data_IF_133410213877
#
_entry.id   IF_133410213877
#
_cell.length_a   1.000
_cell.length_b   1.000
_cell.length_c   1.000
_cell.angle_alpha   90.00
_cell.angle_beta   90.00
_cell.angle_gamma   90.00
#
_symmetry.space_group_name_H-M   'P 1'
#
loop_
_entity.id
_entity.type
_entity.pdbx_description
1 polymer ?
#
# COMPACT_ATOMS: atom_id res chain seq x y z
N UNK A 1 -28.98 15.76 -8.32
CA UNK A 1 -27.20 16.10 -8.32
C UNK A 1 -26.90 14.67 -8.46
N UNK A 2 -25.96 14.21 -9.46
CA UNK A 2 -26.23 12.85 -9.63
C UNK A 2 -25.76 12.77 -10.96
N UNK A 3 -24.29 12.64 -10.67
CA UNK A 3 -23.32 12.07 -11.54
C UNK A 3 -21.77 12.06 -11.27
N UNK A 4 -21.69 11.80 -9.85
CA UNK A 4 -20.71 11.08 -9.57
C UNK A 4 -20.30 9.86 -9.60
N UNK A 5 -21.18 9.05 -9.97
CA UNK A 5 -21.46 7.55 -10.12
C UNK A 5 -20.10 6.86 -11.03
N UNK A 6 -19.30 6.05 -10.45
CA UNK A 6 -18.79 4.54 -10.73
C UNK A 6 -18.21 4.93 -11.88
N UNK A 7 -16.86 5.56 -11.95
CA UNK A 7 -16.02 6.48 -12.79
C UNK A 7 -14.55 5.77 -12.70
N UNK A 8 -13.92 5.03 -13.12
CA UNK A 8 -12.33 4.68 -12.81
C UNK A 8 -11.66 5.35 -12.70
N UNK A 9 -10.47 4.74 -11.84
CA UNK A 9 -9.16 5.84 -11.38
C UNK A 9 -8.50 6.42 -12.49
N UNK A 10 -8.48 7.97 -13.11
CA UNK A 10 -7.98 7.89 -13.97
C UNK A 10 -6.39 7.94 -13.72
N UNK A 11 -5.56 8.24 -15.00
CA UNK A 11 -4.11 8.28 -14.76
C UNK A 11 -3.65 9.17 -14.16
N UNK A 12 -4.11 10.73 -14.01
CA UNK A 12 -3.72 11.63 -13.75
C UNK A 12 -3.61 11.52 -12.02
N UNK A 13 -5.36 10.81 -11.86
CA UNK A 13 -5.19 10.53 -9.92
C UNK A 13 -4.21 9.76 -9.56
N UNK A 14 -3.86 8.60 -10.45
CA UNK A 14 -2.89 8.13 -10.17
C UNK A 14 -1.37 8.70 -9.74
N UNK A 15 -1.68 9.56 -11.10
CA UNK A 15 0.08 10.13 -10.79
C UNK A 15 0.48 11.03 -9.66
N UNK A 16 -1.27 11.40 -9.48
CA UNK A 16 -0.90 12.89 -8.11
C UNK A 16 -0.84 12.03 -6.73
N UNK A 17 -1.50 10.42 -6.47
CA UNK A 17 -0.99 9.91 -5.77
C UNK A 17 0.80 9.15 -5.28
N UNK A 18 0.67 9.02 -6.53
CA UNK A 18 2.22 8.89 -6.54
C UNK A 18 3.04 9.83 -6.06
N UNK A 19 3.22 10.96 -6.80
CA UNK A 19 3.58 12.56 -6.42
C UNK A 19 3.32 13.06 -4.96
N UNK A 20 2.19 12.44 -4.40
CA UNK A 20 2.00 13.21 -2.94
C UNK A 20 2.50 12.34 -2.23
N UNK A 21 2.63 10.65 -2.18
CA UNK A 21 3.60 9.93 -1.60
C UNK A 21 5.16 10.11 -1.78
N UNK A 22 5.51 10.07 -2.69
CA UNK A 22 7.24 10.06 -2.77
C UNK A 22 7.46 11.50 -2.54
N UNK A 23 6.33 12.40 -2.29
CA UNK A 23 6.78 13.95 -1.30
C UNK A 23 6.58 13.59 -0.01
N UNK A 24 6.44 12.97 0.53
CA UNK A 24 6.07 12.64 1.80
C UNK A 24 4.53 13.32 2.48
N UNK A 25 3.94 13.89 1.67
CA UNK A 25 2.60 14.39 1.67
C UNK A 25 1.40 13.55 2.67
N UNK A 26 0.64 14.31 3.63
CA UNK A 26 -0.82 13.20 3.64
C UNK A 26 -1.55 13.23 2.25
N UNK A 27 -1.68 11.65 2.38
CA UNK A 27 -2.49 11.35 0.69
C UNK A 27 -3.79 11.53 1.22
N UNK A 28 -4.25 11.60 2.54
CA UNK A 28 -5.86 11.70 3.00
C UNK A 28 -6.50 12.40 2.64
N UNK A 29 -6.18 13.95 1.89
CA UNK A 29 -6.71 14.90 1.26
C UNK A 29 -7.12 14.35 -0.25
N UNK A 30 -6.21 13.85 -0.82
CA UNK A 30 -6.18 13.13 -2.11
C UNK A 30 -7.26 12.23 -2.56
N UNK A 31 -7.33 11.38 -1.56
CA UNK A 31 -8.17 10.35 -1.58
C UNK A 31 -9.55 10.56 -0.88
N UNK A 32 -9.83 11.83 -0.55
CA UNK A 32 -11.26 11.95 -0.24
C UNK A 32 -12.08 12.53 -0.69
N UNK A 33 -11.60 12.61 -2.20
CA UNK A 33 -12.28 13.16 -3.63
C UNK A 33 -12.37 12.20 -4.15
N UNK A 34 -11.85 10.82 -4.25
CA UNK A 34 -12.62 9.56 -4.59
C UNK A 34 -13.47 8.90 -3.86
N UNK A 35 -14.49 8.59 -4.94
CA UNK A 35 -15.55 7.74 -5.12
C UNK A 35 -15.45 5.97 -4.24
N UNK A 36 -16.46 5.37 -4.13
CA UNK A 36 -15.95 4.02 -3.42
C UNK A 36 -15.02 2.99 -4.49
N UNK A 37 -15.43 2.86 -6.02
CA UNK A 37 -14.81 2.57 -6.79
C UNK A 37 -13.50 2.88 -6.93
N UNK A 38 -13.15 4.33 -7.07
CA UNK A 38 -11.64 4.68 -6.81
C UNK A 38 -11.10 4.51 -6.22
N UNK A 39 -11.69 4.01 -5.00
CA UNK A 39 -10.76 3.62 -3.71
C UNK A 39 -10.11 2.39 -3.67
N UNK A 40 -11.21 1.56 -4.18
CA UNK A 40 -10.73 -0.16 -4.34
C UNK A 40 -9.53 -0.28 -5.68
N UNK A 41 -9.97 1.02 -6.68
CA UNK A 41 -8.63 0.65 -7.51
C UNK A 41 -7.52 1.51 -7.30
N UNK A 42 -7.84 2.36 -6.21
CA UNK A 42 -6.52 2.94 -5.99
C UNK A 42 -5.42 2.49 -4.60
N UNK A 43 -6.36 1.98 -4.10
CA UNK A 43 -5.97 0.29 -2.93
C UNK A 43 -5.07 -0.25 -3.41
N UNK A 44 -5.35 -1.08 -4.87
CA UNK A 44 -5.19 -1.84 -5.21
C UNK A 44 -3.55 -1.48 -6.27
N UNK A 45 -4.04 0.01 -6.31
CA UNK A 45 -2.77 0.17 -7.52
C UNK A 45 -1.43 0.82 -6.61
N UNK A 46 -1.60 1.05 -5.10
CA UNK A 46 -0.67 1.83 -4.55
C UNK A 46 -0.36 0.63 -3.82
N UNK A 47 -1.29 -0.77 -3.67
CA UNK A 47 -0.31 -1.90 -2.86
C UNK A 47 0.72 -2.58 -4.30
N UNK A 48 0.27 -2.37 -5.55
CA UNK A 48 1.09 -3.05 -7.11
C UNK A 48 2.28 -2.39 -6.86
N UNK A 49 1.90 -0.94 -6.44
CA UNK A 49 3.56 -0.01 -6.59
C UNK A 49 3.96 0.03 -5.36
N UNK A 50 3.55 -0.14 -4.18
CA UNK A 50 4.36 -0.65 -2.48
C UNK A 50 5.52 -2.33 -3.00
N UNK A 51 4.96 -3.11 -3.38
CA UNK A 51 5.52 -4.26 -4.13
C UNK A 51 6.74 -4.01 -4.85
N UNK A 52 6.17 -3.39 -5.80
CA UNK A 52 7.09 -3.39 -6.94
C UNK A 52 8.62 -2.12 -6.30
N UNK A 53 8.05 -1.06 -5.77
CA UNK A 53 9.48 -0.60 -5.03
C UNK A 53 9.86 -1.46 -4.14
N UNK A 54 9.37 -2.01 -3.71
CA UNK A 54 10.11 -3.23 -2.68
C UNK A 54 10.70 -3.79 -3.52
N UNK A 55 10.78 -4.70 -4.61
CA UNK A 55 11.44 -5.16 -5.17
C UNK A 55 13.05 -4.72 -5.79
N UNK A 56 12.35 -3.28 -6.05
CA UNK A 56 13.70 -2.48 -6.87
C UNK A 56 14.32 -2.01 -5.24
N UNK A 57 13.98 -1.75 -4.04
CA UNK A 57 14.55 -0.84 -3.39
C UNK A 57 14.94 -1.98 -1.75
N UNK A 58 15.02 -2.88 -1.73
CA UNK A 58 14.97 -4.02 -0.46
C UNK A 58 15.77 -4.80 -1.18
N UNK A 59 16.68 -6.06 0.02
CA UNK A 59 17.48 -6.62 -0.60
C UNK A 59 16.82 -8.06 -0.23
N UNK A 60 15.73 -8.23 0.54
CA UNK A 60 14.73 -9.13 1.21
C UNK A 60 13.69 -9.13 0.40
N UNK A 61 13.00 -10.93 0.84
CA UNK A 61 11.87 -10.88 -0.20
C UNK A 61 10.43 -10.31 0.72
N UNK A 62 9.54 -9.53 -0.06
CA UNK A 62 8.22 -9.12 0.43
C UNK A 62 7.61 -10.05 1.09
N UNK A 63 6.94 -9.79 1.96
CA UNK A 63 5.96 -10.10 3.12
C UNK A 63 5.13 -9.18 3.41
N UNK A 64 3.65 -9.47 2.89
CA UNK A 64 2.30 -8.95 3.31
C UNK A 64 2.21 -8.29 4.87
N UNK A 65 2.83 -9.66 5.67
CA UNK A 65 2.56 -9.23 6.84
C UNK A 65 3.35 -8.11 7.53
N UNK A 66 4.49 -7.36 7.15
CA UNK A 66 5.33 -6.77 7.02
C UNK A 66 4.91 -5.29 7.14
N UNK A 67 3.46 -5.27 5.80
CA UNK A 67 2.85 -4.25 5.93
C UNK A 67 1.51 -3.87 6.78
N UNK A 68 0.74 -4.99 6.65
CA UNK A 68 -0.84 -5.27 7.12
C UNK A 68 -0.58 -5.44 8.62
N UNK A 69 0.58 -5.96 9.61
CA UNK A 69 0.85 -5.69 11.04
C UNK A 69 0.62 -4.12 11.44
N UNK A 70 0.89 -3.34 10.54
CA UNK A 70 0.82 -2.03 10.86
C UNK A 70 -0.32 -0.97 10.34
N UNK A 71 -1.02 -2.15 9.66
CA UNK A 71 -2.58 -1.72 9.86
C UNK A 71 -4.16 -1.77 10.54
N UNK A 72 -4.54 -1.24 10.86
CA UNK A 72 -5.82 -1.46 11.72
C UNK A 72 -6.68 -2.83 11.61
N UNK A 73 -6.59 -3.66 12.45
CA UNK A 73 -7.23 -5.18 11.94
C UNK A 73 -8.52 -4.82 11.80
N UNK A 74 -9.49 -5.49 10.82
CA UNK A 74 -10.86 -5.37 10.95
C UNK A 74 -11.73 -5.41 12.03
N UNK A 75 -11.40 -6.25 12.89
CA UNK A 75 -11.87 -6.57 14.16
C UNK A 75 -11.49 -5.45 15.35
N UNK A 76 -11.02 -5.11 15.66
CA UNK A 76 -10.21 -3.39 16.06
C UNK A 76 -10.61 -2.53 15.52
N UNK A 77 -10.97 -2.42 14.28
CA UNK A 77 -11.84 -1.03 13.59
C UNK A 77 -13.50 -1.61 13.25
N UNK A 78 -13.95 -2.29 13.68
CA UNK A 78 -15.16 -3.31 13.80
C UNK A 78 -15.94 -2.54 15.13
N UNK A 79 -14.81 -2.84 16.24
CA UNK A 79 -15.19 -2.52 17.59
C UNK A 79 -15.59 -1.39 17.77
N UNK A 80 -14.34 -0.24 16.98
CA UNK A 80 -14.58 0.96 17.28
C UNK A 80 -15.39 1.69 16.55
N UNK A 81 -15.99 1.22 15.42
CA UNK A 81 -17.09 1.91 14.70
C UNK A 81 -18.42 1.24 15.48
N UNK A 82 -18.47 0.02 16.56
CA UNK A 82 -20.21 -0.13 16.94
C UNK A 82 -20.56 -0.70 16.13
N UNK A 83 -19.93 -1.21 14.91
CA UNK A 83 -20.02 -2.61 14.31
C UNK A 83 -20.89 -3.67 14.28
N UNK A 84 -22.04 -4.67 14.14
CA UNK A 84 -22.38 -5.52 14.69
C UNK A 84 -22.81 -6.54 13.14
N UNK A 85 -22.27 -6.57 12.31
CA UNK A 85 -21.78 -7.58 10.83
C UNK A 85 -21.06 -8.17 11.32
N UNK A 86 -21.31 -9.68 10.34
CA UNK A 86 -20.05 -10.57 10.93
C UNK A 86 -18.36 -10.09 10.30
N UNK A 87 -17.32 -10.73 10.88
CA UNK A 87 -16.07 -9.75 10.55
C UNK A 87 -15.43 -9.85 9.17
N UNK A 88 -16.17 -11.16 8.74
CA UNK A 88 -15.85 -11.19 7.33
C UNK A 88 -16.56 -10.48 6.19
N UNK A 89 -17.69 -9.66 6.50
CA UNK A 89 -17.94 -8.12 5.86
C UNK A 89 -16.84 -7.79 5.63
N UNK A 90 -16.25 -7.17 7.22
CA UNK A 90 -15.08 -6.41 7.31
C UNK A 90 -14.11 -6.35 6.16
N UNK A 91 -13.78 -7.36 6.38
CA UNK A 91 -12.36 -7.89 5.83
C UNK A 91 -13.37 -8.21 3.90
N UNK A 92 -13.94 -8.07 3.34
CA UNK A 92 -14.03 -8.13 2.14
C UNK A 92 -14.42 -6.89 1.55
N UNK A 93 -14.04 -6.78 0.24
CA UNK A 93 -14.61 -5.50 -0.48
C UNK A 93 -16.04 -5.17 -0.67
N UNK A 94 -16.58 -6.28 -0.12
CA UNK A 94 -18.94 -6.45 0.18
C UNK A 94 -18.94 -4.92 0.88
N UNK A 95 -18.56 -5.13 2.04
CA UNK A 95 -18.60 -3.70 2.47
C UNK A 95 -18.73 -2.56 2.38
N UNK A 96 -18.11 -2.20 1.10
CA UNK A 96 -17.99 -0.63 0.72
C UNK A 96 -19.31 -0.43 -0.45
N UNK A 97 -20.06 -1.65 -0.77
CA UNK A 97 -21.09 -1.29 -1.68
C UNK A 97 -22.48 -0.70 -0.60
N UNK A 98 -22.37 -1.65 0.96
CA UNK A 98 -23.53 -1.13 1.34
C UNK A 98 -23.22 -0.51 2.66
N UNK A 99 -22.01 -0.14 2.97
CA UNK A 99 -21.35 0.90 3.67
C UNK A 99 -20.60 1.52 3.36
N UNK A 100 -20.26 2.26 2.53
CA UNK A 100 -19.23 2.95 1.37
C UNK A 100 -18.52 4.01 2.27
N UNK A 101 -19.31 4.89 3.28
CA UNK A 101 -18.21 5.78 4.46
C UNK A 101 -17.25 4.75 5.06
N UNK A 102 -18.07 4.26 5.60
CA UNK A 102 -17.39 3.39 6.90
C UNK A 102 -16.03 2.14 6.14
N UNK A 103 -16.39 1.62 4.85
CA UNK A 103 -15.22 0.95 3.97
C UNK A 103 -14.58 2.09 3.69
N UNK A 104 -15.37 3.07 3.24
CA UNK A 104 -14.03 3.97 2.18
C UNK A 104 -12.70 4.50 3.57
N UNK A 105 -13.41 4.93 4.44
CA UNK A 105 -12.32 5.36 5.81
C UNK A 105 -11.48 4.54 6.19
N UNK A 106 -11.73 3.00 6.16
CA UNK A 106 -10.91 2.04 6.39
C UNK A 106 -10.10 1.71 5.53
N UNK A 107 -10.54 1.97 3.77
CA UNK A 107 -9.55 1.44 2.97
C UNK A 107 -8.93 2.99 2.50
N UNK A 108 -8.96 4.35 3.26
CA UNK A 108 -8.14 5.20 2.93
C UNK A 108 -6.67 4.79 3.76
N UNK A 109 -7.56 4.53 5.37
CA UNK A 109 -6.33 4.53 6.57
C UNK A 109 -5.22 3.31 6.03
N UNK A 110 -5.62 1.92 5.62
CA UNK A 110 -4.59 1.31 5.10
C UNK A 110 -3.75 1.78 4.40
N UNK A 111 -4.21 2.99 3.15
CA UNK A 111 -3.50 3.06 2.07
C UNK A 111 -2.17 4.71 2.51
N UNK A 112 -2.65 4.78 3.67
CA UNK A 112 -1.84 6.17 4.55
C UNK A 112 -0.74 5.18 5.09
N UNK A 113 -1.05 3.70 5.72
CA UNK A 113 -0.16 2.87 5.90
C UNK A 113 1.34 2.31 4.87
N UNK A 114 0.20 1.92 3.84
CA UNK A 114 1.25 1.90 2.64
C UNK A 114 2.05 2.86 2.03
N UNK A 115 1.62 4.46 2.05
CA UNK A 115 2.09 5.38 1.56
C UNK A 115 3.63 5.71 2.17
N UNK A 116 3.37 5.76 3.79
CA UNK A 116 4.40 5.76 4.78
C UNK A 116 5.48 4.84 4.26
N UNK A 117 5.06 3.32 4.27
CA UNK A 117 6.21 2.42 3.98
C UNK A 117 7.19 2.92 2.87
N UNK A 118 6.11 2.52 1.85
CA UNK A 118 7.39 3.36 0.55
C UNK A 118 8.00 4.23 0.64
N UNK A 119 7.35 5.82 1.55
CA UNK A 119 8.64 6.46 2.25
C UNK A 119 10.10 5.76 2.86
N UNK A 120 9.27 5.02 3.72
CA UNK A 120 10.60 4.27 4.07
C UNK A 120 11.16 3.36 3.29
N UNK A 121 11.32 2.84 2.54
CA UNK A 121 11.63 1.93 1.20
C UNK A 121 12.19 3.13 0.52
N UNK A 122 12.53 3.89 0.21
CA UNK A 122 12.98 4.71 -0.38
C UNK A 122 13.89 5.29 0.38
N UNK A 123 13.51 6.22 1.47
CA UNK A 123 14.71 6.48 2.14
C UNK A 123 15.80 5.57 2.73
N UNK A 124 15.35 4.21 2.90
CA UNK A 124 16.39 2.99 2.80
C UNK A 124 17.44 2.96 1.81
N UNK A 125 17.31 3.14 0.28
CA UNK A 125 18.16 3.56 -0.60
C UNK A 125 18.84 4.66 -0.28
N UNK A 126 18.62 5.64 0.14
CA UNK A 126 19.56 6.71 0.01
C UNK A 126 20.89 6.21 1.77
N UNK A 127 20.02 5.92 2.53
CA UNK A 127 21.36 5.43 3.58
C UNK A 127 22.29 4.76 2.86
N UNK A 128 21.95 3.63 1.63
CA UNK A 128 23.12 2.51 1.76
C UNK A 128 24.32 3.12 0.73
N UNK A 129 24.42 4.86 0.47
CA UNK A 129 25.33 4.85 -0.54
C UNK A 129 26.08 4.49 0.15
N UNK A 130 26.54 4.92 1.83
CA UNK A 130 27.47 5.46 2.70
C UNK A 130 27.90 4.16 2.89
N UNK A 131 27.60 2.55 2.68
CA UNK A 131 28.32 1.71 3.50
C UNK A 131 28.14 0.46 2.47
N UNK A 132 28.96 0.40 1.57
CA UNK A 132 29.60 -0.57 0.61
C UNK A 132 29.43 -1.87 1.53
N UNK A 133 28.30 -2.66 1.75
CA UNK A 133 28.38 -4.36 1.77
C UNK A 133 27.67 -4.83 0.48
N UNK A 134 28.66 -5.73 -0.26
CA UNK A 134 28.41 -5.96 -0.89
C UNK A 134 27.85 -7.37 -0.32
N UNK A 135 26.65 -7.56 -1.00
CA UNK A 135 25.91 -9.09 -0.72
C UNK A 135 26.82 -10.34 -0.75
N UNK A 136 27.25 -10.98 0.11
CA UNK A 136 27.95 -11.99 -0.13
C UNK A 136 26.77 -13.78 -0.93
N UNK A 137 26.42 -13.19 -2.31
CA UNK A 137 26.43 -14.62 -3.03
C UNK A 137 27.06 -14.47 -4.48
N UNK A 138 28.39 -14.07 -4.39
CA UNK A 138 29.55 -14.62 -5.60
C UNK A 138 30.34 -15.83 -4.99
N UNK A 139 30.39 -16.44 -4.04
CA UNK A 139 31.69 -17.63 -3.83
C UNK A 139 31.15 -19.14 -4.22
N UNK A 140 30.28 -19.57 -4.91
CA UNK A 140 29.96 -20.71 -5.54
C UNK A 140 29.95 -21.05 -6.65
N UNK A 141 30.46 -20.46 -7.28
CA UNK A 141 30.76 -20.50 -9.26
C UNK A 141 31.88 -20.69 -9.36
N UNK A 142 33.44 -21.00 -8.52
CA UNK A 142 34.35 -20.99 -8.89
C UNK A 142 34.93 -22.11 -7.89
N UNK A 143 34.83 -23.50 -8.64
CA UNK A 143 35.26 -24.67 -7.60
C UNK A 143 34.88 -25.76 -9.16
N UNK A 144 34.95 -25.16 -10.27
CA UNK A 144 35.01 -25.82 -11.37
C UNK A 144 35.76 -25.77 -12.35
N UNK A 145 37.01 -25.56 -12.41
CA UNK A 145 37.91 -25.42 -13.84
C UNK A 145 39.82 -24.95 -12.76
N UNK A 146 39.87 -26.32 -12.39
CA UNK A 146 41.20 -26.44 -12.45
C UNK A 146 41.10 -27.58 -11.66
N UNK A 147 41.11 -28.61 -12.60
CA UNK A 147 41.69 -29.60 -12.79
C UNK A 147 41.30 -30.93 -13.77
#
# INVERSE_FOLDING_TARGET
>A
MEEQQNKALKVSQKLDLLTTIFNRKPIRSVLESFTSKQLVEAHQFVWDKLIEIHFLTQKRDFRREDITRNMMSSATYQRQQGCDLRLDYCKGVECIWSNPVCAGNKIRNNMEVMGKTIGKYLDSCNSKNNKSQVPKKQKEANVWLEN
#
